data_IF_318371918625
#
_entry.id   IF_318371918625
#
_cell.length_a   1.000
_cell.length_b   1.000
_cell.length_c   1.000
_cell.angle_alpha   90.00
_cell.angle_beta   90.00
_cell.angle_gamma   90.00
#
_symmetry.space_group_name_H-M   'P 1'
#
loop_
_entity.id
_entity.type
_entity.pdbx_description
1 polymer ?
#
# COMPACT_ATOMS: atom_id res chain seq x y z
N UNK A 1 10.26 6.55 -18.31
CA UNK A 1 9.58 5.51 -17.94
C UNK A 1 9.80 5.47 -16.29
N UNK A 2 8.82 5.77 -15.79
CA UNK A 2 9.19 5.31 -13.91
C UNK A 2 9.19 4.17 -14.07
N UNK A 3 10.25 3.41 -13.53
CA UNK A 3 10.25 2.04 -13.10
C UNK A 3 9.23 1.04 -12.05
N UNK A 4 8.55 2.56 -11.52
CA UNK A 4 7.42 1.64 -10.49
C UNK A 4 5.96 2.64 -10.63
N UNK A 5 6.09 3.19 -11.98
CA UNK A 5 4.73 3.43 -12.34
C UNK A 5 3.01 2.23 -11.59
N UNK A 6 3.53 1.21 -11.15
CA UNK A 6 2.62 0.30 -10.64
C UNK A 6 1.93 0.55 -9.50
N UNK A 7 2.86 1.42 -8.66
CA UNK A 7 2.81 2.20 -7.33
C UNK A 7 1.54 3.48 -7.47
N UNK A 8 0.77 3.57 -6.18
CA UNK A 8 -0.07 4.49 -6.52
C UNK A 8 -0.18 5.05 -4.66
N UNK A 9 -0.36 6.52 -4.72
CA UNK A 9 0.29 7.48 -3.80
C UNK A 9 -1.84 7.57 -3.21
N UNK A 10 -1.47 7.47 -1.90
CA UNK A 10 -3.33 7.22 -1.42
C UNK A 10 -3.22 8.35 -0.54
N UNK A 11 -3.96 8.88 -0.52
CA UNK A 11 -4.41 10.30 0.69
C UNK A 11 -5.40 9.93 1.42
N UNK A 12 -5.52 9.86 2.62
CA UNK A 12 -6.80 9.35 3.13
C UNK A 12 -7.00 10.75 3.55
N UNK A 13 -8.39 11.07 3.78
CA UNK A 13 -9.13 11.98 4.07
C UNK A 13 -9.55 11.86 5.85
N UNK A 14 -9.65 12.11 7.01
CA UNK A 14 -10.29 11.16 7.61
C UNK A 14 -11.22 13.35 8.75
N UNK A 15 -12.25 12.60 9.21
CA UNK A 15 -12.90 13.37 9.78
C UNK A 15 -13.43 12.89 11.10
N UNK A 16 -12.68 13.73 12.20
CA UNK A 16 -13.03 13.54 13.70
C UNK A 16 -13.94 14.90 14.45
N UNK A 17 -14.40 14.44 15.49
CA UNK A 17 -14.87 15.89 16.23
C UNK A 17 -14.09 16.94 16.64
N UNK A 18 -12.44 16.60 16.26
CA UNK A 18 -11.48 17.67 16.41
C UNK A 18 -11.18 18.23 14.95
N UNK A 19 -11.48 18.11 14.35
CA UNK A 19 -11.58 18.48 12.91
C UNK A 19 -11.39 17.25 11.82
N UNK A 20 -10.80 17.88 10.63
CA UNK A 20 -9.85 16.88 9.28
C UNK A 20 -8.63 16.65 9.21
N UNK A 21 -8.01 15.44 9.28
CA UNK A 21 -6.81 15.10 9.06
C UNK A 21 -6.60 14.54 7.73
N UNK A 22 -5.18 14.20 7.43
CA UNK A 22 -4.87 13.85 6.19
C UNK A 22 -3.94 12.44 6.28
N UNK A 23 -3.68 11.54 5.78
CA UNK A 23 -2.52 10.51 5.93
C UNK A 23 -2.21 10.38 4.15
N UNK A 24 -1.27 10.16 4.30
CA UNK A 24 -0.07 9.31 3.08
C UNK A 24 0.36 8.41 3.18
N UNK A 25 -0.53 7.21 2.13
CA UNK A 25 0.05 5.58 1.90
C UNK A 25 0.50 5.48 0.85
N UNK A 26 0.92 4.53 0.48
CA UNK A 26 1.04 3.82 -0.98
C UNK A 26 -0.18 2.44 -1.07
N UNK A 27 -0.10 2.13 -1.95
CA UNK A 27 -1.02 1.17 -2.93
C UNK A 27 -0.08 0.60 -4.04
N UNK A 28 -0.63 -0.93 -4.64
CA UNK A 28 0.28 -1.01 -5.68
C UNK A 28 -1.14 -1.92 -6.47
N UNK A 29 -1.15 -2.00 -7.84
CA UNK A 29 -1.72 -2.87 -8.90
C UNK A 29 -1.56 -4.03 -9.10
N UNK A 30 -2.55 -4.77 -8.67
CA UNK A 30 -2.40 -6.18 -9.14
C UNK A 30 -3.25 -6.85 -10.07
N UNK A 31 -4.08 -6.01 -10.72
CA UNK A 31 -5.40 -6.21 -11.48
C UNK A 31 -5.65 -5.20 -12.52
N UNK A 32 -6.26 -4.88 -13.74
CA UNK A 32 -6.63 -4.10 -14.20
C UNK A 32 -7.54 -2.62 -13.25
N UNK A 33 -8.69 -3.03 -12.60
CA UNK A 33 -9.24 -2.84 -11.44
C UNK A 33 -8.95 -2.74 -10.09
N UNK A 34 -7.78 -4.22 -9.61
CA UNK A 34 -7.74 -4.22 -8.62
C UNK A 34 -6.43 -3.29 -7.82
N UNK A 35 -6.29 -2.83 -6.95
CA UNK A 35 -5.35 -2.40 -5.85
C UNK A 35 -5.29 -2.85 -4.86
N UNK A 36 -3.49 -3.56 -3.81
CA UNK A 36 -3.76 -3.97 -2.82
C UNK A 36 -2.79 -2.76 -2.25
N UNK A 37 -3.40 -2.81 -1.17
CA UNK A 37 -2.59 -1.75 0.66
C UNK A 37 -2.61 -2.38 1.56
N UNK A 38 -2.22 -1.65 2.56
CA UNK A 38 -2.55 -2.16 4.05
C UNK A 38 -3.76 -1.77 4.31
N UNK A 39 -4.40 -2.61 5.61
CA UNK A 39 -5.51 -2.40 6.37
C UNK A 39 -5.47 -1.03 7.13
N UNK A 40 -4.73 -1.12 7.38
CA UNK A 40 -4.77 0.64 8.51
C UNK A 40 -4.71 1.83 7.32
N UNK A 41 -4.77 1.83 6.17
CA UNK A 41 -4.63 2.97 4.94
C UNK A 41 -6.20 3.01 5.08
N UNK A 42 -6.73 2.33 5.29
CA UNK A 42 -8.62 2.44 5.41
C UNK A 42 -9.60 1.85 6.59
N UNK A 43 -8.72 1.87 7.72
CA UNK A 43 -9.38 1.47 8.80
C UNK A 43 -8.28 2.53 9.62
N UNK A 44 -8.63 3.79 10.74
CA UNK A 44 -8.32 3.70 11.92
C UNK A 44 -8.95 3.03 13.05
N UNK A 45 -7.78 2.51 14.10
CA UNK A 45 -8.00 1.28 15.25
C UNK A 45 -8.09 2.91 16.30
N UNK A 46 -7.59 3.69 16.66
CA UNK A 46 -7.74 4.42 17.58
C UNK A 46 -9.64 5.90 17.64
N UNK A 47 -9.80 5.63 16.20
CA UNK A 47 -11.00 6.18 16.03
C UNK A 47 -11.87 5.37 15.96
N UNK A 48 -11.89 4.36 15.57
CA UNK A 48 -12.84 3.05 15.01
C UNK A 48 -13.71 3.46 14.22
N UNK A 49 -12.74 4.17 12.87
CA UNK A 49 -13.43 4.74 12.03
C UNK A 49 -12.92 4.52 10.70
N UNK A 50 -13.97 4.31 9.22
CA UNK A 50 -13.25 4.28 7.99
C UNK A 50 -12.88 6.06 7.71
N UNK A 51 -12.09 5.87 6.35
CA UNK A 51 -11.60 7.53 6.06
C UNK A 51 -12.98 8.08 5.50
N UNK A 52 -13.06 9.22 5.68
CA UNK A 52 -14.09 10.35 5.23
C UNK A 52 -13.89 10.20 3.83
N UNK A 53 -12.79 10.40 3.02
CA UNK A 53 -12.58 10.58 1.28
C UNK A 53 -11.44 9.95 1.23
N UNK A 54 -11.11 8.65 0.19
CA UNK A 54 -9.77 8.05 -0.20
C UNK A 54 -9.37 9.17 -1.52
N UNK A 55 -8.48 9.60 -2.06
CA UNK A 55 -8.03 10.03 -3.35
C UNK A 55 -6.58 9.05 -3.66
N UNK A 56 -7.01 8.53 -5.09
CA UNK A 56 -5.87 7.21 -5.45
C UNK A 56 -5.34 7.95 -6.71
N UNK A 57 -4.29 8.15 -6.75
CA UNK A 57 -2.77 8.96 -7.27
C UNK A 57 -1.96 8.07 -8.33
N UNK A 58 -1.81 7.83 -9.58
CA UNK A 58 -1.03 6.96 -10.18
C UNK A 58 0.08 8.47 -10.62
N UNK A 59 0.90 7.18 -10.65
CA UNK A 59 2.48 8.03 -11.50
C UNK A 59 2.73 9.53 -10.74
N UNK A 60 2.04 9.49 -9.62
CA UNK A 60 2.24 10.68 -9.03
C UNK A 60 3.63 11.19 -8.89
N UNK A 61 4.40 11.89 -9.59
CA UNK A 61 5.60 12.31 -9.31
C UNK A 61 5.83 13.84 -9.32
N UNK A 62 5.41 15.00 -8.70
CA UNK A 62 5.58 16.55 -8.56
C UNK A 62 5.98 17.58 -7.12
N UNK A 63 6.95 17.75 -7.95
CA UNK A 63 7.24 18.51 -7.27
C UNK A 63 6.55 20.16 -6.27
N UNK A 64 6.15 19.66 -5.33
CA UNK A 64 5.63 20.83 -4.09
C UNK A 64 5.96 20.78 -2.94
N UNK A 65 5.90 22.41 -2.56
CA UNK A 65 6.47 22.68 -1.58
C UNK A 65 5.68 22.62 -0.76
N UNK A 66 4.23 22.40 -0.52
CA UNK A 66 3.54 21.94 0.53
C UNK A 66 2.59 21.27 0.66
N UNK A 67 2.04 20.67 1.70
CA UNK A 67 0.91 19.45 1.47
C UNK A 67 -0.36 19.80 1.11
N UNK A 68 -0.67 21.62 1.04
CA UNK A 68 -1.84 22.15 0.54
C UNK A 68 -2.05 21.73 -0.57
N UNK A 69 -1.09 21.64 -1.63
CA UNK A 69 -1.06 21.70 -3.11
C UNK A 69 -1.64 20.69 -3.54
N UNK A 70 -1.39 19.38 -3.05
CA UNK A 70 -2.08 17.76 -2.97
C UNK A 70 -3.69 18.00 -2.89
N UNK A 71 -4.06 18.49 -2.09
CA UNK A 71 -5.63 18.95 -1.61
C UNK A 71 -6.15 19.49 -2.59
N UNK A 72 -5.45 20.05 -3.55
CA UNK A 72 -6.14 21.07 -4.73
C UNK A 72 -5.91 20.09 -5.65
N UNK A 73 -5.36 18.97 -6.03
CA UNK A 73 -5.37 17.97 -7.21
C UNK A 73 -6.31 17.57 -7.45
N UNK A 74 -6.70 17.57 -8.45
CA UNK A 74 -8.26 17.37 -9.25
C UNK A 74 -8.26 15.75 -10.34
N UNK A 75 -7.01 15.30 -10.74
CA UNK A 75 -6.16 14.15 -11.37
C UNK A 75 -6.25 12.84 -10.36
N UNK A 76 -7.42 12.79 -9.85
CA UNK A 76 -6.93 11.42 -8.85
C UNK A 76 -8.02 10.13 -8.81
N UNK A 77 -8.40 9.02 -8.40
CA UNK A 77 -9.28 8.08 -8.66
C UNK A 77 -10.02 7.75 -7.18
N UNK A 78 -11.54 7.65 -7.93
CA UNK A 78 -12.07 7.13 -6.38
C UNK A 78 -12.16 5.29 -5.84
N UNK A 79 -12.33 4.81 -4.50
CA UNK A 79 -12.67 3.04 -4.73
C UNK A 79 -14.08 3.33 -5.45
N UNK A 80 -14.05 2.30 -5.51
CA UNK A 80 -15.59 1.93 -5.65
C UNK A 80 -15.97 1.13 -4.38
N UNK A 81 -15.14 0.01 -4.40
CA UNK A 81 -15.39 -0.80 -2.98
C UNK A 81 -13.79 -1.33 -2.76
N UNK A 82 -13.96 -1.53 -0.99
CA UNK A 82 -12.64 -2.22 -0.81
C UNK A 82 -13.15 -3.30 0.08
N UNK A 83 -11.88 -3.49 0.49
CA UNK A 83 -12.23 -5.10 1.54
C UNK A 83 -10.93 -4.85 2.43
N UNK A 84 -11.45 -5.61 3.66
CA UNK A 84 -10.66 -5.33 4.76
C UNK A 84 -10.80 -7.12 5.24
N UNK A 85 -9.52 -6.96 5.68
CA UNK A 85 -9.37 -8.13 7.08
C UNK A 85 -10.42 -8.26 7.76
N UNK A 86 -11.70 -8.67 8.37
CA UNK A 86 -12.88 -9.05 9.54
C UNK A 86 -12.03 -8.67 10.01
N UNK A 87 -10.62 -9.33 10.66
CA UNK A 87 -9.78 -10.05 12.16
C UNK A 87 -9.02 -8.38 12.06
N UNK A 88 -8.71 -7.47 11.05
CA UNK A 88 -8.05 -6.35 11.22
C UNK A 88 -9.07 -5.42 12.48
N UNK A 89 -10.59 -5.44 11.79
CA UNK A 89 -11.33 -4.21 11.91
C UNK A 89 -11.81 -4.89 13.58
N UNK A 90 -11.81 -5.95 13.93
CA UNK A 90 -12.12 -6.79 14.81
C UNK A 90 -11.11 -7.20 15.93
N UNK A 91 -9.88 -7.05 15.70
CA UNK A 91 -9.07 -7.34 17.01
C UNK A 91 -8.48 -5.59 17.31
N UNK A 92 -7.20 -5.80 17.97
CA UNK A 92 -7.17 -4.38 18.83
C UNK A 92 -5.71 -4.51 18.28
N UNK A 93 -5.23 -4.46 17.04
CA UNK A 93 -4.73 -3.81 15.80
C UNK A 93 -3.08 -4.28 15.75
N UNK A 94 -2.25 -4.30 16.99
CA UNK A 94 -1.09 -4.28 16.51
C UNK A 94 -0.72 -5.29 16.72
N UNK A 95 -1.45 -6.65 17.54
CA UNK A 95 -1.01 -8.19 17.90
C UNK A 95 -1.17 -8.91 16.46
N UNK A 96 -2.08 -8.55 15.74
CA UNK A 96 -2.38 -9.63 14.33
C UNK A 96 -1.86 -8.73 13.47
N UNK A 97 -0.57 -8.41 12.82
CA UNK A 97 0.21 -8.29 11.89
C UNK A 97 -0.36 -8.95 10.36
N UNK A 98 -0.80 -10.10 10.55
CA UNK A 98 -0.90 -10.58 9.48
C UNK A 98 -2.48 -10.42 8.48
N UNK A 99 -3.05 -9.60 9.45
CA UNK A 99 -4.68 -9.31 8.87
C UNK A 99 -4.68 -8.09 8.54
N UNK A 100 -3.34 -7.14 8.60
CA UNK A 100 -3.49 -5.53 7.85
C UNK A 100 -3.22 -5.26 6.16
N UNK A 101 -4.19 -6.19 5.83
CA UNK A 101 -4.34 -5.65 4.54
C UNK A 101 -5.34 -5.16 3.95
N UNK A 102 -5.52 -4.57 3.07
CA UNK A 102 -6.60 -4.14 2.13
C UNK A 102 -6.84 -4.21 0.77
N UNK A 103 -7.44 -4.94 -0.28
CA UNK A 103 -7.64 -4.68 -1.41
C UNK A 103 -8.63 -3.55 -2.14
N UNK A 104 -8.41 -3.20 -3.08
CA UNK A 104 -9.82 -1.89 -3.70
C UNK A 104 -9.74 -2.36 -4.60
N UNK A 105 -11.13 -2.11 -5.29
CA UNK A 105 -11.39 -2.28 -6.47
C UNK A 105 -11.54 -1.21 -6.97
N UNK A 106 -11.34 -0.98 -8.32
CA UNK A 106 -11.31 1.06 -8.85
C UNK A 106 -12.56 0.91 -10.34
N UNK A 107 -13.02 2.16 -10.21
CA UNK A 107 -14.46 2.26 -11.33
C UNK A 107 -13.73 2.18 -12.83
N UNK A 108 -12.04 2.77 -12.46
CA UNK A 108 -11.45 2.82 -14.20
C UNK A 108 -10.36 1.52 -14.02
N UNK A 109 -10.21 1.28 -15.22
CA UNK A 109 -9.26 0.11 -15.23
C UNK A 109 -7.92 0.43 -15.30
N UNK A 110 -7.10 1.38 -14.17
CA UNK A 110 -6.20 1.94 -14.14
C UNK A 110 -4.18 0.85 -14.16
N UNK A 111 -4.92 0.08 -13.78
CA UNK A 111 -3.93 -1.13 -14.21
C UNK A 111 -3.68 -1.08 -15.54
N UNK A 112 -4.82 -1.30 -16.55
CA UNK A 112 -4.20 -2.14 -18.20
C UNK A 112 -4.01 -0.61 -18.57
N UNK A 113 -4.39 0.58 -18.45
CA UNK A 113 -4.06 1.82 -19.50
C UNK A 113 -3.08 2.84 -18.82
N UNK A 114 -2.84 2.28 -17.59
CA UNK A 114 -1.78 3.42 -17.23
C UNK A 114 -0.43 2.55 -16.44
N UNK A 115 -1.13 2.14 -15.48
CA UNK A 115 -0.26 1.96 -14.91
C UNK A 115 0.72 0.74 -14.67
N UNK A 116 -0.01 -0.20 -15.67
CA UNK A 116 0.75 -1.74 -15.54
C UNK A 116 0.21 -2.81 -14.21
N UNK A 117 0.53 -3.34 -13.80
CA UNK A 117 0.33 -4.35 -12.96
C UNK A 117 1.80 -5.35 -12.21
N UNK A 118 1.61 -5.33 -10.91
CA UNK A 118 2.28 -6.61 -10.53
C UNK A 118 1.54 -7.81 -10.33
N UNK A 119 2.33 -8.81 -10.34
CA UNK A 119 2.33 -9.89 -10.64
C UNK A 119 2.19 -10.61 -9.40
N UNK A 120 1.15 -11.41 -8.57
CA UNK A 120 1.27 -11.86 -7.32
C UNK A 120 2.49 -13.56 -7.39
N UNK A 121 2.63 -13.57 -6.10
CA UNK A 121 3.07 -15.20 -5.62
C UNK A 121 2.52 -15.21 -4.13
N UNK A 122 1.95 -16.39 -4.06
CA UNK A 122 1.63 -17.38 -2.87
C UNK A 122 2.75 -18.36 -2.35
N UNK A 123 3.67 -19.04 -3.57
CA UNK A 123 4.88 -19.49 -3.43
C UNK A 123 6.08 -18.95 -2.05
N UNK A 124 6.44 -19.97 -1.37
CA UNK A 124 7.36 -19.77 -0.47
C UNK A 124 8.50 -19.11 -0.77
N UNK A 125 8.66 -17.64 -0.08
CA UNK A 125 9.99 -17.19 -0.34
C UNK A 125 11.16 -17.85 -0.01
N UNK A 126 12.39 -17.87 -0.75
CA UNK A 126 13.54 -18.41 -0.14
C UNK A 126 13.72 -17.31 0.53
N UNK A 127 14.74 -18.56 2.09
CA UNK A 127 15.22 -17.46 3.34
C UNK A 127 16.53 -16.22 2.56
N UNK A 128 16.25 -15.47 3.23
CA UNK A 128 17.02 -14.13 2.43
C UNK A 128 17.07 -13.89 0.97
N UNK A 129 15.60 -13.94 1.07
CA UNK A 129 15.08 -13.51 -0.88
C UNK A 129 15.37 -11.96 -0.53
N UNK A 130 15.91 -11.58 -1.60
CA UNK A 130 16.08 -9.98 -2.11
C UNK A 130 15.01 -9.70 -3.19
N UNK A 131 14.41 -8.36 -2.39
CA UNK A 131 13.31 -8.13 -2.75
C UNK A 131 13.43 -6.39 -2.43
N UNK A 132 13.03 -5.72 -3.47
CA UNK A 132 12.48 -4.14 -3.53
C UNK A 132 11.00 -3.50 -3.20
N UNK A 133 11.36 -2.83 -2.14
CA UNK A 133 9.99 -2.00 -1.38
C UNK A 133 10.57 -0.49 -1.76
N UNK A 134 8.64 0.23 -2.73
CA UNK A 134 9.30 1.09 -2.96
C UNK A 134 7.68 2.26 -2.72
N UNK A 135 7.89 2.80 -2.93
CA UNK A 135 6.15 3.51 -2.15
C UNK A 135 6.61 4.98 -1.98
N UNK A 136 5.83 5.62 -1.58
CA UNK A 136 5.30 7.39 -1.24
C UNK A 136 6.07 8.14 0.52
N UNK A 137 7.18 8.32 0.32
CA UNK A 137 7.24 8.15 1.72
C UNK A 137 6.20 10.00 2.45
N UNK A 138 5.42 9.58 3.34
CA UNK A 138 4.77 10.83 3.49
C UNK A 138 5.81 11.86 5.16
N UNK A 139 7.04 11.45 5.65
CA UNK A 139 7.74 12.18 6.16
C UNK A 139 8.13 12.96 5.58
N UNK A 140 8.62 13.25 3.80
CA UNK A 140 9.34 14.23 3.24
C UNK A 140 8.30 15.51 3.14
N UNK A 141 6.89 14.83 3.34
CA UNK A 141 5.98 16.36 3.49
C UNK A 141 6.74 18.13 4.23
N UNK A 142 7.70 17.77 5.24
CA UNK A 142 8.83 18.30 5.59
C UNK A 142 9.92 18.88 4.93
N UNK A 143 9.91 18.42 4.09
CA UNK A 143 11.11 18.80 3.36
C UNK A 143 11.02 19.38 1.16
N UNK A 144 10.52 20.65 1.23
CA UNK A 144 10.07 21.38 0.16
C UNK A 144 11.10 20.76 -1.30
N UNK A 145 10.52 20.69 -2.07
CA UNK A 145 10.91 19.60 -3.44
C UNK A 145 11.26 18.05 -2.93
N UNK A 146 11.15 17.62 -2.28
CA UNK A 146 11.38 16.08 -2.13
C UNK A 146 9.93 15.50 -1.80
N UNK A 147 8.51 16.22 -1.57
CA UNK A 147 7.23 16.00 -1.56
C UNK A 147 6.95 15.30 -2.58
N UNK A 148 6.15 14.07 -2.23
CA UNK A 148 5.37 13.24 -3.20
C UNK A 148 6.03 12.58 -4.35
N UNK A 149 7.48 12.69 -4.26
CA UNK A 149 8.47 11.53 -5.01
C UNK A 149 8.30 10.03 -4.70
N UNK A 150 8.60 8.99 -5.54
CA UNK A 150 8.67 8.12 -5.03
C UNK A 150 9.96 7.66 -4.48
N UNK A 151 10.28 7.05 -4.00
CA UNK A 151 11.50 6.47 -3.05
C UNK A 151 11.09 4.70 -3.19
N UNK A 152 12.61 4.36 -3.17
CA UNK A 152 12.49 2.72 -3.64
C UNK A 152 13.89 2.26 -2.52
N UNK A 153 14.00 1.40 -2.04
CA UNK A 153 14.83 0.48 -1.20
C UNK A 153 14.91 -1.28 -1.57
N UNK A 154 15.83 -1.59 -1.22
CA UNK A 154 16.47 -2.59 -1.44
C UNK A 154 16.79 -3.73 -0.13
N UNK A 155 16.69 -4.92 0.02
CA UNK A 155 16.92 -5.31 1.51
C UNK A 155 16.74 -6.98 1.09
N UNK A 156 16.54 -7.63 2.53
CA UNK A 156 15.67 -8.96 2.09
C UNK A 156 14.42 -9.59 3.00
N UNK A 157 14.25 -10.68 2.60
CA UNK A 157 12.86 -10.81 2.71
C UNK A 157 12.97 -12.40 3.61
N UNK A 158 12.27 -12.02 4.51
CA UNK A 158 12.25 -13.65 5.22
C UNK A 158 11.01 -13.83 5.90
N UNK A 159 10.34 -15.25 4.88
CA UNK A 159 8.92 -15.63 5.54
C UNK A 159 8.89 -16.56 7.26
N UNK A 160 8.06 -15.81 7.57
CA UNK A 160 7.38 -15.83 8.94
C UNK A 160 6.43 -17.57 9.30
N UNK A 161 5.30 -16.68 9.40
CA UNK A 161 3.83 -17.51 9.15
C UNK A 161 2.92 -16.80 8.15
N UNK A 162 2.20 -16.46 8.55
CA UNK A 162 1.12 -15.17 7.76
C UNK A 162 1.80 -13.85 7.36
N UNK A 163 2.78 -13.66 8.14
CA UNK A 163 3.48 -12.13 7.98
C UNK A 163 5.25 -12.54 7.67
N UNK A 164 5.94 -11.11 7.37
CA UNK A 164 6.89 -11.50 6.42
C UNK A 164 7.90 -10.43 7.76
N UNK A 165 9.45 -11.01 7.58
CA UNK A 165 10.30 -9.81 8.31
C UNK A 165 11.41 -9.47 6.67
N UNK A 166 11.55 -7.97 7.09
CA UNK A 166 12.54 -7.01 5.66
C UNK A 166 13.32 -6.37 6.32
N UNK A 167 14.35 -6.45 5.56
CA UNK A 167 15.21 -5.28 5.85
C UNK A 167 15.19 -4.19 5.38
N UNK A 168 14.49 -3.95 4.06
CA UNK A 168 14.44 -2.29 3.09
C UNK A 168 14.07 -1.44 4.24
N UNK A 169 14.99 -0.48 3.92
CA UNK A 169 14.29 1.11 4.61
C UNK A 169 13.62 1.15 4.34
N UNK A 170 11.98 1.53 5.08
CA UNK A 170 10.70 1.88 4.96
C UNK A 170 10.70 3.02 6.12
N UNK A 171 9.70 4.01 5.40
CA UNK A 171 9.58 5.23 5.74
C UNK A 171 7.89 5.70 6.20
N UNK A 172 7.48 6.18 7.09
CA UNK A 172 5.75 6.43 7.13
C UNK A 172 5.60 6.98 5.78
N UNK A 173 4.55 6.87 5.24
CA UNK A 173 3.88 7.09 4.12
C UNK A 173 4.12 5.84 2.95
N UNK A 174 4.91 5.10 3.49
CA UNK A 174 5.62 3.42 2.55
C UNK A 174 4.42 2.60 2.72
N UNK A 175 3.64 2.40 4.11
CA UNK A 175 2.74 1.52 4.13
C UNK A 175 1.71 1.45 2.89
N UNK A 176 1.71 0.08 2.58
CA UNK A 176 1.28 -0.57 1.46
C UNK A 176 1.79 -0.57 0.09
N UNK A 177 3.37 -0.57 0.47
CA UNK A 177 3.91 -1.03 -0.58
C UNK A 177 3.96 -2.06 -0.79
N UNK A 178 4.72 -2.99 -2.23
CA UNK A 178 4.52 -4.41 -2.74
C UNK A 178 5.98 -4.93 -2.39
N UNK A 179 6.02 -5.65 -1.48
CA UNK A 179 7.27 -6.51 -1.42
C UNK A 179 7.51 -7.55 -2.15
N UNK A 180 8.53 -6.75 -3.61
CA UNK A 180 8.12 -7.52 -5.01
C UNK A 180 10.05 -8.24 -4.92
N UNK A 181 9.83 -8.35 -6.47
CA UNK A 181 11.28 -8.87 -7.28
C UNK A 181 11.51 -7.60 -8.09
N UNK A 182 12.82 -7.73 -8.74
CA UNK A 182 13.06 -6.58 -9.52
C UNK A 182 12.46 -7.29 -10.56
N UNK A 183 11.18 -7.82 -11.04
CA UNK A 183 10.51 -8.37 -12.16
C UNK A 183 9.18 -8.00 -11.88
N UNK A 184 9.03 -7.10 -10.78
CA UNK A 184 7.33 -6.52 -10.44
C UNK A 184 6.67 -8.30 -10.09
N UNK A 185 6.78 -9.25 -9.14
CA UNK A 185 6.42 -10.07 -8.84
C UNK A 185 6.42 -9.56 -7.07
N UNK A 186 4.70 -9.52 -6.82
CA UNK A 186 4.72 -9.32 -5.09
C UNK A 186 4.14 -10.35 -4.52
N UNK A 187 5.08 -10.65 -3.41
CA UNK A 187 5.12 -11.76 -2.29
C UNK A 187 4.18 -11.17 -1.01
N UNK A 188 4.11 -10.10 -1.18
CA UNK A 188 3.56 -9.38 0.12
C UNK A 188 3.52 -7.67 0.25
N UNK A 189 2.77 -7.32 1.30
CA UNK A 189 2.35 -5.79 1.96
C UNK A 189 2.89 -5.61 2.62
N UNK A 190 4.23 -4.52 2.58
CA UNK A 190 4.79 -3.60 3.64
C UNK A 190 3.67 -3.23 4.55
N UNK A 191 3.91 -3.26 5.67
CA UNK A 191 3.10 -2.31 6.74
C UNK A 191 3.39 -1.72 8.14
N UNK A 192 4.47 -2.32 8.62
CA UNK A 192 4.98 -1.35 10.06
C UNK A 192 6.61 -1.56 9.64
N UNK A 193 7.02 -0.77 10.56
CA UNK A 193 8.35 -0.63 11.47
C UNK A 193 8.35 -1.23 12.72
N UNK A 194 9.31 -2.37 12.96
CA UNK A 194 9.34 -2.65 14.27
C UNK A 194 10.51 -2.02 14.71
N UNK A 195 9.98 -1.23 16.19
CA UNK A 195 11.08 -0.71 16.98
C UNK A 195 12.32 -1.07 17.50
N UNK A 196 13.08 -0.79 17.50
CA UNK A 196 14.73 -0.63 17.79
C UNK A 196 15.70 -1.52 17.35
N UNK A 197 14.67 -2.58 15.81
CA UNK A 197 15.61 -3.37 15.00
C UNK A 197 14.90 -3.07 13.72
N UNK A 198 16.57 -2.48 13.28
CA UNK A 198 16.43 -2.46 11.40
C UNK A 198 15.71 -3.25 10.35
N UNK A 199 14.38 -3.60 10.96
CA UNK A 199 13.43 -4.67 10.62
C UNK A 199 12.01 -3.87 10.24
N UNK A 200 11.66 -4.30 9.77
CA UNK A 200 10.53 -3.88 8.87
C UNK A 200 9.44 -5.34 8.90
N UNK A 201 8.13 -5.12 9.04
CA UNK A 201 7.24 -6.20 8.31
C UNK A 201 5.85 -5.99 7.88
N UNK A 202 6.00 -6.88 7.39
CA UNK A 202 4.76 -6.79 6.10
C UNK A 202 3.73 -7.74 5.78
N UNK A 203 2.45 -8.10 5.44
CA UNK A 203 1.36 -9.33 4.82
C UNK A 203 2.18 -9.84 4.32
N UNK A 204 2.07 -11.26 3.69
CA UNK A 204 2.50 -11.99 2.85
C UNK A 204 1.02 -12.68 2.02
N UNK A 205 1.36 -12.60 0.37
CA UNK A 205 0.33 -13.68 -0.14
C UNK A 205 -0.01 -14.77 0.27
N UNK A 206 -0.43 -15.32 1.62
CA UNK A 206 -0.58 -16.60 2.11
C UNK A 206 -1.68 -17.21 1.10
N UNK A 207 -1.81 -18.62 1.15
CA UNK A 207 -2.43 -19.27 -0.02
C UNK A 207 -3.83 -18.61 -0.43
N UNK A 208 -4.48 -18.60 1.12
CA UNK A 208 -5.88 -17.55 1.42
C UNK A 208 -5.80 -16.34 0.70
N UNK A 209 -5.09 -15.35 1.01
CA UNK A 209 -4.87 -14.10 0.33
C UNK A 209 -5.01 -14.01 -0.79
N UNK A 210 -4.03 -14.58 -1.27
CA UNK A 210 -3.86 -14.91 -2.92
C UNK A 210 -4.88 -15.40 -3.87
N UNK A 211 -5.30 -16.38 -3.22
CA UNK A 211 -7.03 -16.71 -3.78
C UNK A 211 -7.72 -16.07 -3.69
N UNK A 212 -8.35 -15.19 -2.73
CA UNK A 212 -9.25 -13.97 -2.83
C UNK A 212 -9.16 -12.80 -3.58
N UNK A 213 -7.89 -12.26 -3.98
CA UNK A 213 -7.41 -11.26 -4.73
C UNK A 213 -8.11 -11.79 -6.31
N UNK A 214 -7.03 -13.30 -6.53
CA UNK A 214 -6.99 -13.56 -7.80
C UNK A 214 -8.37 -13.57 -8.25
N UNK A 215 -9.17 -14.32 -7.71
CA UNK A 215 -10.95 -14.07 -7.85
C UNK A 215 -11.43 -13.35 -8.12
N UNK A 216 -10.56 -11.95 -7.41
CA UNK A 216 -11.37 -10.62 -7.40
C UNK A 216 -10.68 -9.74 -8.52
N UNK A 217 -9.71 -10.30 -8.77
CA UNK A 217 -8.77 -9.85 -10.46
C UNK A 217 -9.82 -10.08 -11.73
N UNK A 218 -10.19 -12.18 -11.67
CA UNK A 218 -10.72 -12.58 -12.63
C UNK A 218 -12.01 -12.05 -12.36
N UNK A 219 -12.58 -11.62 -12.09
CA UNK A 219 -14.51 -10.96 -11.49
C UNK A 219 -14.64 -9.50 -12.05
N UNK A 220 -13.36 -8.97 -12.10
CA UNK A 220 -13.01 -7.18 -12.70
C UNK A 220 -12.61 -7.53 -13.97
N UNK A 221 -12.16 -7.90 -14.49
CA UNK A 221 -11.56 -8.29 -16.14
C UNK A 221 -12.95 -8.87 -17.14
N UNK A 222 -13.90 -8.90 -16.53
CA UNK A 222 -15.28 -9.63 -17.48
C UNK A 222 -16.01 -7.84 -17.72
#
# INVERSE_FOLDING_TARGET
DMPYCKNTLILGCWKTDAGMYYTISTGFMVGQKVMVTAGHVFWDEEEKMYPHEIRIFTRFDKNMTNFRQILNETDYYHPQRWVLSSNFATTSGASDKEYDWCYVTLFTAIGKTITGTYGMSSYDVPKNKEIILSGYPGDHVNYPGEMFHQYKSSGVMNKLTEYTKHTCSAREGMSGSALSSVNYVAWGIHTASMNNKNLNVGVRFAPYLYELISNKISSTNE
#
